data_IF_031686959402
#
_entry.id   IF_031686959402
#
_cell.length_a   1.000
_cell.length_b   1.000
_cell.length_c   1.000
_cell.angle_alpha   90.00
_cell.angle_beta   90.00
_cell.angle_gamma   90.00
#
_symmetry.space_group_name_H-M   'P 1'
#
loop_
_entity.id
_entity.type
_entity.pdbx_description
1 polymer ?
#
# COMPACT_ATOMS: atom_id res chain seq x y z
N UNK A 1 -10.08 12.13 -27.68
CA UNK A 1 -10.03 11.33 -26.56
C UNK A 1 -8.63 10.60 -25.70
N UNK A 2 -7.44 10.64 -26.78
CA UNK A 2 -6.10 10.40 -26.22
C UNK A 2 -5.56 11.66 -25.75
N UNK A 3 -5.80 12.61 -25.88
CA UNK A 3 -5.47 13.81 -25.45
C UNK A 3 -5.69 13.84 -23.85
N UNK A 4 -7.17 13.82 -23.49
CA UNK A 4 -7.58 13.36 -22.78
C UNK A 4 -7.11 12.76 -21.37
N UNK A 5 -6.78 11.24 -21.70
CA UNK A 5 -5.71 10.29 -21.14
C UNK A 5 -4.79 10.42 -21.02
N UNK A 6 -4.10 11.57 -21.25
CA UNK A 6 -2.85 11.79 -21.57
C UNK A 6 -2.73 12.88 -20.10
N UNK A 7 -3.77 13.85 -19.96
CA UNK A 7 -3.77 14.63 -18.65
C UNK A 7 -4.46 13.93 -17.39
N UNK A 8 -4.74 12.93 -17.52
CA UNK A 8 -5.39 12.15 -16.43
C UNK A 8 -4.51 12.16 -15.05
N UNK A 9 -2.94 11.49 -15.25
CA UNK A 9 -2.13 11.13 -14.32
C UNK A 9 -1.52 12.47 -13.67
N UNK A 10 -1.20 13.57 -14.74
CA UNK A 10 -1.18 15.07 -14.07
C UNK A 10 -2.44 15.29 -12.99
N UNK A 11 -3.67 15.76 -13.74
CA UNK A 11 -4.56 16.02 -12.93
C UNK A 11 -5.16 15.45 -11.93
N UNK A 12 -4.94 14.24 -11.74
CA UNK A 12 -5.67 13.02 -10.69
C UNK A 12 -4.58 13.49 -9.38
N UNK A 13 -3.31 13.74 -9.87
CA UNK A 13 -1.76 13.69 -8.96
C UNK A 13 -1.91 14.78 -8.07
N UNK A 14 -2.69 15.85 -9.55
CA UNK A 14 -2.45 17.60 -8.41
C UNK A 14 -3.88 17.42 -7.52
N UNK A 15 -4.51 17.14 -8.00
CA UNK A 15 -6.39 17.13 -7.09
C UNK A 15 -5.75 16.41 -6.10
N UNK A 16 -5.02 15.36 -6.12
CA UNK A 16 -4.48 14.11 -4.69
C UNK A 16 -3.95 15.27 -3.30
N UNK A 17 -2.98 15.95 -4.47
CA UNK A 17 -2.47 17.34 -3.87
C UNK A 17 -3.03 18.23 -3.37
N UNK A 18 -3.92 18.84 -3.77
CA UNK A 18 -5.01 20.18 -3.57
C UNK A 18 -5.84 19.37 -2.12
N UNK A 19 -6.53 18.19 -2.62
CA UNK A 19 -7.63 17.65 -1.35
C UNK A 19 -6.71 17.65 -0.11
N UNK A 20 -5.21 16.62 -0.17
CA UNK A 20 -4.89 16.75 0.81
C UNK A 20 -4.12 17.66 2.17
N UNK A 21 -3.91 18.76 1.20
CA UNK A 21 -3.34 19.91 1.54
C UNK A 21 -4.68 20.73 2.24
N UNK A 22 -5.72 20.78 1.60
CA UNK A 22 -6.89 21.71 2.14
C UNK A 22 -7.31 20.56 3.34
N UNK A 23 -7.34 19.30 3.44
CA UNK A 23 -7.35 18.80 4.59
C UNK A 23 -6.32 18.69 5.80
N UNK A 24 -5.16 19.21 5.61
CA UNK A 24 -4.29 19.73 6.49
C UNK A 24 -4.77 21.45 6.97
N UNK A 25 -5.63 22.07 6.37
CA UNK A 25 -5.94 23.25 6.88
C UNK A 25 -7.36 23.11 7.57
N UNK A 26 -8.53 22.12 6.77
CA UNK A 26 -9.46 22.50 7.51
C UNK A 26 -9.89 20.85 7.86
N UNK A 27 -9.83 20.18 8.77
CA UNK A 27 -9.66 19.27 9.24
C UNK A 27 -11.10 18.32 9.49
N UNK A 28 -11.72 19.41 9.94
CA UNK A 28 -13.46 19.53 10.28
C UNK A 28 -14.36 18.48 8.86
N UNK A 29 -13.38 18.85 7.75
CA UNK A 29 -14.16 18.93 6.63
C UNK A 29 -13.84 17.37 6.24
N UNK A 30 -12.96 16.43 6.98
CA UNK A 30 -12.29 15.37 6.55
C UNK A 30 -13.41 14.48 6.05
N UNK A 31 -14.56 14.29 6.38
CA UNK A 31 -15.88 13.62 5.99
C UNK A 31 -16.16 13.63 4.47
N UNK A 32 -15.82 15.00 4.18
CA UNK A 32 -16.47 15.45 2.89
C UNK A 32 -15.11 15.13 1.85
N UNK A 33 -13.98 15.63 2.27
CA UNK A 33 -12.57 15.51 1.21
C UNK A 33 -12.34 14.19 1.28
N UNK A 34 -12.49 13.39 2.16
CA UNK A 34 -11.61 11.97 2.38
C UNK A 34 -12.72 11.22 1.00
N UNK A 35 -13.85 10.93 1.30
CA UNK A 35 -15.24 10.05 0.32
C UNK A 35 -14.79 11.08 -1.08
N UNK A 36 -14.18 12.76 -1.42
CA UNK A 36 -14.31 13.14 -2.49
C UNK A 36 -12.47 12.41 -3.10
N UNK A 37 -11.58 12.61 -2.54
CA UNK A 37 -10.56 11.80 -2.80
C UNK A 37 -10.81 10.37 -3.40
N UNK A 38 -11.09 9.70 -2.88
CA UNK A 38 -11.55 8.58 -3.14
C UNK A 38 -12.21 8.53 -4.57
N UNK A 39 -13.28 9.19 -4.94
CA UNK A 39 -14.16 9.63 -6.03
C UNK A 39 -13.04 10.25 -7.42
N UNK A 40 -11.76 10.52 -6.92
CA UNK A 40 -11.14 10.91 -7.97
C UNK A 40 -9.97 10.15 -8.30
N UNK A 41 -9.84 9.55 -7.57
CA UNK A 41 -8.93 7.96 -7.88
C UNK A 41 -10.10 6.91 -8.57
N UNK A 42 -11.31 6.38 -7.98
CA UNK A 42 -12.32 5.93 -9.08
C UNK A 42 -12.66 6.15 -10.24
N UNK A 43 -12.53 7.33 -10.49
CA UNK A 43 -12.90 7.89 -12.21
C UNK A 43 -11.86 7.94 -12.77
N UNK A 44 -10.40 8.36 -12.01
CA UNK A 44 -9.09 8.40 -12.53
C UNK A 44 -8.67 6.91 -13.54
N UNK A 45 -9.64 5.86 -12.66
CA UNK A 45 -9.04 4.38 -12.96
C UNK A 45 -10.20 4.31 -14.19
N UNK A 46 -11.46 4.18 -13.53
CA UNK A 46 -12.28 4.25 -14.66
C UNK A 46 -12.41 4.69 -15.85
N UNK A 47 -11.73 5.77 -15.99
CA UNK A 47 -10.98 6.07 -17.07
C UNK A 47 -10.31 5.73 -18.20
N UNK A 48 -9.50 5.17 -17.43
CA UNK A 48 -8.08 5.10 -17.70
C UNK A 48 -8.07 3.44 -18.20
N UNK A 49 -9.22 2.70 -17.37
CA UNK A 49 -9.24 1.17 -18.11
C UNK A 49 -10.22 0.81 -19.07
N UNK A 50 -11.03 1.77 -19.35
CA UNK A 50 -11.95 2.19 -20.60
C UNK A 50 -13.83 2.02 -20.37
N UNK A 51 -13.70 2.67 -18.81
CA UNK A 51 -15.20 3.14 -18.58
C UNK A 51 -15.91 1.97 -18.49
N UNK A 52 -15.32 0.48 -17.73
CA UNK A 52 -16.09 -0.81 -17.18
C UNK A 52 -16.05 -1.01 -15.95
N UNK A 53 -16.71 -0.49 -15.17
CA UNK A 53 -16.47 -0.51 -13.71
C UNK A 53 -16.77 -1.91 -13.04
N UNK A 54 -17.34 -3.23 -14.27
CA UNK A 54 -17.44 -4.44 -13.83
C UNK A 54 -16.52 -5.07 -14.57
N UNK A 55 -15.49 -4.51 -14.81
CA UNK A 55 -14.58 -5.66 -15.49
C UNK A 55 -13.81 -6.01 -14.68
N UNK A 56 -13.14 -7.12 -14.66
CA UNK A 56 -11.87 -7.60 -13.78
C UNK A 56 -11.33 -6.68 -13.72
N UNK A 57 -10.45 -5.84 -14.59
CA UNK A 57 -9.14 -5.02 -14.92
C UNK A 57 -9.31 -3.77 -14.33
N UNK A 58 -10.82 -3.26 -13.65
CA UNK A 58 -10.83 -2.16 -12.61
C UNK A 58 -10.73 -2.27 -12.05
N UNK A 59 -11.40 -3.68 -11.07
CA UNK A 59 -11.66 -4.19 -9.86
C UNK A 59 -9.88 -4.38 -9.76
N UNK A 60 -9.25 -4.76 -10.13
CA UNK A 60 -7.73 -5.11 -10.14
C UNK A 60 -6.86 -4.10 -9.80
N UNK A 61 -6.99 -3.08 -10.75
CA UNK A 61 -6.30 -1.79 -10.57
C UNK A 61 -6.46 -0.74 -9.54
N UNK A 62 -7.96 -0.97 -8.47
CA UNK A 62 -8.43 0.07 -7.99
C UNK A 62 -8.25 -0.27 -6.22
N UNK A 63 -7.49 -1.38 -6.28
CA UNK A 63 -7.95 -1.74 -4.86
C UNK A 63 -6.47 -1.16 -4.71
N UNK A 64 -4.90 -1.25 -4.52
CA UNK A 64 -4.20 -0.74 -4.16
C UNK A 64 -3.76 0.67 -4.11
N UNK A 65 -4.10 1.73 -4.95
CA UNK A 65 -4.25 3.17 -5.28
C UNK A 65 -5.48 3.87 -4.20
N UNK A 66 -6.64 2.88 -3.99
CA UNK A 66 -7.29 3.11 -2.50
C UNK A 66 -7.11 3.25 -1.05
N UNK A 67 -6.69 1.77 -1.27
CA UNK A 67 -5.74 1.56 -0.37
C UNK A 67 -4.49 2.32 0.48
N UNK A 68 -3.60 2.55 -0.63
CA UNK A 68 -2.38 3.77 -0.53
C UNK A 68 -3.26 5.32 0.05
N UNK A 69 -4.03 5.60 -0.51
CA UNK A 69 -5.14 6.81 -0.06
C UNK A 69 -5.03 6.84 1.52
N UNK A 70 -6.02 6.15 1.69
CA UNK A 70 -6.55 5.96 3.00
C UNK A 70 -5.85 5.81 3.83
N UNK A 71 -4.64 4.47 3.84
CA UNK A 71 -3.72 4.21 4.75
C UNK A 71 -2.78 5.76 4.75
N UNK A 72 -2.15 6.23 3.74
CA UNK A 72 -1.24 7.73 4.03
C UNK A 72 -2.06 8.51 4.81
N UNK A 73 -3.21 9.01 4.12
CA UNK A 73 -4.39 9.65 4.88
C UNK A 73 -4.76 9.37 6.43
N UNK A 74 -4.40 8.28 6.94
CA UNK A 74 -4.41 8.12 8.25
C UNK A 74 -2.84 8.04 8.80
N UNK A 75 -2.21 7.96 8.49
CA UNK A 75 -0.71 8.01 8.59
C UNK A 75 -0.56 9.49 8.56
N UNK A 76 -1.03 10.17 7.96
CA UNK A 76 -0.62 12.23 7.91
C UNK A 76 -1.45 12.86 9.30
N UNK A 77 -2.33 11.55 9.84
CA UNK A 77 -3.22 12.41 11.06
C UNK A 77 -2.04 12.12 11.88
N UNK A 78 -1.35 11.52 12.12
CA UNK A 78 -0.18 11.28 13.27
C UNK A 78 0.95 11.77 13.15
N UNK A 79 1.35 12.31 11.78
CA UNK A 79 2.59 12.65 11.36
C UNK A 79 2.56 13.91 12.26
N UNK A 80 3.92 14.43 12.91
CA UNK A 80 4.19 15.57 13.88
C UNK A 80 5.23 16.60 12.88
N UNK A 81 4.83 17.62 12.67
CA UNK A 81 5.51 18.89 11.87
C UNK A 81 5.12 19.64 10.86
N UNK A 82 4.67 20.51 10.35
CA UNK A 82 4.56 21.19 9.27
C UNK A 82 5.53 21.03 7.92
N UNK A 83 7.09 20.81 8.20
CA UNK A 83 7.58 20.09 7.17
C UNK A 83 7.60 18.88 7.12
N UNK A 84 7.83 17.76 7.64
CA UNK A 84 7.33 16.83 7.36
C UNK A 84 5.85 16.29 6.37
N UNK A 85 4.92 17.10 7.09
CA UNK A 85 3.66 16.96 6.12
C UNK A 85 3.57 17.01 5.03
N UNK A 86 4.18 18.37 4.94
CA UNK A 86 4.30 19.10 3.14
C UNK A 86 5.05 18.05 2.50
N UNK A 87 5.93 17.67 2.90
CA UNK A 87 7.10 16.64 2.38
C UNK A 87 6.44 15.30 1.98
N UNK A 88 5.56 14.94 3.06
CA UNK A 88 5.01 13.64 2.79
C UNK A 88 3.60 13.58 1.40
N UNK A 89 3.04 14.90 1.23
CA UNK A 89 1.89 15.19 0.85
C UNK A 89 2.55 15.19 -0.70
N UNK A 90 3.77 15.89 -1.12
CA UNK A 90 4.75 16.20 -2.53
C UNK A 90 4.80 14.78 -2.36
N UNK A 91 5.62 13.77 -1.77
CA UNK A 91 5.74 12.30 -2.55
C UNK A 91 4.82 11.53 -2.36
N UNK A 92 4.03 11.64 -1.66
CA UNK A 92 2.43 11.16 -2.14
C UNK A 92 1.87 11.30 -3.79
N UNK A 93 1.84 12.74 -3.79
CA UNK A 93 1.60 13.45 -5.25
C UNK A 93 2.17 12.57 -6.37
N UNK A 94 3.58 12.59 -5.99
CA UNK A 94 4.29 11.83 -7.03
C UNK A 94 4.46 10.47 -7.37
N UNK A 95 4.10 10.24 -5.92
CA UNK A 95 3.64 8.21 -6.24
C UNK A 95 2.74 7.93 -7.09
N UNK A 96 1.74 8.98 -6.71
CA UNK A 96 -0.10 8.53 -7.38
C UNK A 96 0.21 8.75 -8.86
N UNK A 97 1.36 9.94 -9.26
CA UNK A 97 1.40 10.68 -10.49
C UNK A 97 2.37 9.08 -11.28
N UNK A 98 3.33 8.71 -10.76
CA UNK A 98 3.95 7.30 -11.17
C UNK A 98 2.77 6.26 -11.47
N UNK A 99 1.87 5.95 -10.24
CA UNK A 99 1.37 4.81 -10.49
C UNK A 99 -0.16 4.93 -11.67
N UNK A 100 -0.67 6.34 -11.57
CA UNK A 100 -1.56 6.72 -12.93
C UNK A 100 -0.97 6.84 -14.27
N UNK A 101 0.38 6.95 -14.42
CA UNK A 101 1.30 7.01 -15.55
C UNK A 101 1.33 6.07 -16.21
N UNK A 102 1.40 4.61 -14.91
CA UNK A 102 1.84 3.18 -15.42
C UNK A 102 1.02 2.67 -16.09
N UNK A 103 -0.47 3.47 -15.36
CA UNK A 103 -1.51 2.48 -15.63
C UNK A 103 -2.06 2.93 -16.84
N UNK A 104 -1.89 4.43 -17.26
CA UNK A 104 -2.10 4.96 -18.63
C UNK A 104 -1.08 4.40 -19.42
N UNK A 105 -0.04 3.81 -19.47
CA UNK A 105 1.22 3.33 -20.19
C UNK A 105 0.44 1.98 -20.77
N UNK A 106 -0.07 1.10 -20.13
CA UNK A 106 -0.57 -0.09 -20.28
C UNK A 106 -2.14 -0.17 -21.16
N UNK A 107 -2.23 0.81 -20.71
CA UNK A 107 -3.80 0.52 -21.73
C UNK A 107 -3.74 1.22 -22.64
N UNK A 108 -3.20 2.74 -22.65
CA UNK A 108 -3.40 3.23 -24.01
C UNK A 108 -2.33 3.37 -25.02
N UNK A 109 -0.45 3.13 -24.40
CA UNK A 109 0.25 3.41 -24.82
C UNK A 109 1.35 1.75 -25.00
N UNK A 110 0.64 0.53 -25.48
CA UNK A 110 1.54 -0.69 -24.46
C UNK A 110 2.99 -0.72 -25.23
N UNK A 111 3.19 -0.13 -26.38
CA UNK A 111 4.39 0.29 -27.08
C UNK A 111 5.72 0.70 -26.04
N UNK A 112 5.14 1.94 -25.16
CA UNK A 112 6.12 2.46 -24.25
C UNK A 112 6.19 2.17 -22.91
N UNK A 113 4.96 0.61 -22.59
CA UNK A 113 4.70 -0.36 -21.42
C UNK A 113 5.96 -0.85 -21.45
N UNK A 114 7.01 -0.67 -20.17
CA UNK A 114 8.07 -2.11 -19.72
C UNK A 114 7.29 -3.42 -19.22
N UNK A 115 7.43 -4.46 -19.37
CA UNK A 115 6.41 -5.51 -18.83
C UNK A 115 6.69 -6.03 -17.25
N UNK A 116 5.89 -6.38 -16.50
CA UNK A 116 5.62 -5.75 -15.56
C UNK A 116 6.02 -4.93 -14.34
N UNK A 117 6.08 -3.81 -14.84
CA UNK A 117 6.06 -2.21 -14.38
C UNK A 117 4.83 -1.76 -13.67
N UNK A 118 3.70 -2.01 -14.20
CA UNK A 118 2.51 -1.81 -12.83
C UNK A 118 2.78 -2.76 -11.78
N UNK A 119 2.39 -4.07 -12.00
CA UNK A 119 2.54 -5.25 -10.83
C UNK A 119 3.96 -4.72 -10.16
N UNK A 120 5.08 -4.01 -10.54
CA UNK A 120 6.16 -3.89 -10.01
C UNK A 120 5.88 -2.83 -8.87
N UNK A 121 5.43 -1.56 -9.35
CA UNK A 121 4.63 -0.43 -8.74
C UNK A 121 4.15 -0.92 -7.65
N UNK A 122 2.83 -1.52 -8.03
CA UNK A 122 1.69 -2.10 -7.08
C UNK A 122 2.35 -2.81 -5.66
N UNK A 123 3.18 -4.00 -6.32
CA UNK A 123 3.52 -4.34 -4.99
C UNK A 123 5.02 -3.51 -4.36
N UNK A 124 5.19 -2.25 -4.63
CA UNK A 124 6.15 -1.43 -4.04
C UNK A 124 5.17 -0.44 -2.96
N UNK A 125 3.84 0.35 -3.51
CA UNK A 125 2.93 0.60 -3.11
C UNK A 125 2.47 -0.10 -1.93
N UNK A 126 2.08 -1.34 -2.39
CA UNK A 126 1.37 -1.97 -1.23
C UNK A 126 2.27 -2.56 -0.25
N UNK A 127 3.91 -2.04 -0.06
CA UNK A 127 4.67 -2.52 0.72
C UNK A 127 4.86 -0.82 1.86
N UNK A 128 4.67 0.06 0.95
CA UNK A 128 4.38 1.50 1.83
C UNK A 128 2.98 1.49 2.21
N UNK A 129 2.25 1.00 1.68
CA UNK A 129 0.22 1.03 2.60
C UNK A 129 0.46 0.17 4.07
N UNK A 130 1.14 -1.25 3.89
CA UNK A 130 1.27 -1.91 4.96
C UNK A 130 1.78 -1.32 6.19
N UNK A 131 3.21 -0.54 5.50
CA UNK A 131 3.81 0.82 6.73
C UNK A 131 2.69 1.50 7.25
N UNK A 132 2.39 1.95 6.51
CA UNK A 132 1.07 3.70 6.81
C UNK A 132 -0.03 2.66 7.82
N UNK A 133 -0.41 1.95 7.02
CA UNK A 133 -1.57 0.91 8.26
C UNK A 133 -1.02 0.59 9.16
N UNK A 134 -0.12 -0.07 9.55
CA UNK A 134 0.70 -1.00 10.54
C UNK A 134 0.71 0.36 11.82
N UNK A 135 1.30 1.81 11.37
CA UNK A 135 2.18 2.62 11.69
C UNK A 135 0.53 3.55 12.50
N UNK A 136 -0.14 3.53 11.85
CA UNK A 136 -1.43 4.35 12.24
C UNK A 136 -2.69 3.39 12.80
N UNK A 137 -2.64 2.42 12.86
CA UNK A 137 -3.22 0.89 13.53
C UNK A 137 -2.56 1.37 15.52
N UNK A 138 -1.18 0.89 15.21
CA UNK A 138 -0.16 1.25 15.87
C UNK A 138 -0.85 2.52 17.34
N UNK A 139 -0.87 3.48 16.38
CA UNK A 139 -1.14 5.21 17.26
C UNK A 139 -2.49 5.05 17.41
N UNK A 140 -3.22 4.33 16.85
CA UNK A 140 -4.95 3.93 17.59
C UNK A 140 -4.64 2.88 18.72
N UNK A 141 -4.28 2.21 18.88
CA UNK A 141 -3.96 1.59 19.81
C UNK A 141 -3.15 2.22 21.37
N UNK A 142 -2.56 2.96 20.84
CA UNK A 142 -1.40 3.72 21.87
C UNK A 142 -2.24 5.27 22.12
N UNK A 143 -3.25 5.50 21.74
CA UNK A 143 -3.61 7.45 21.64
C UNK A 143 -5.46 7.24 21.83
N UNK A 144 -6.24 5.91 21.34
CA UNK A 144 -7.61 6.08 21.68
C UNK A 144 -7.90 4.98 22.42
N UNK A 145 -7.20 4.17 22.72
CA UNK A 145 -7.20 3.02 23.80
C UNK A 145 -8.49 1.48 23.28
N UNK A 146 -7.97 1.83 21.62
CA UNK A 146 -9.03 0.85 21.08
C UNK A 146 -8.68 -0.56 21.91
N UNK A 147 -9.94 -1.71 21.57
CA UNK A 147 -9.91 -3.01 21.73
C UNK A 147 -8.70 -3.49 20.75
N UNK A 148 -7.89 -3.99 21.20
CA UNK A 148 -6.59 -5.07 20.57
C UNK A 148 -7.16 -5.88 19.54
N UNK A 149 -7.85 -6.35 20.25
CA UNK A 149 -9.16 -7.46 19.05
C UNK A 149 -9.53 -6.90 17.55
N UNK A 150 -10.18 -5.77 18.21
CA UNK A 150 -10.82 -4.96 16.72
C UNK A 150 -10.15 -4.43 15.46
N UNK A 151 -8.68 -4.10 16.68
CA UNK A 151 -7.67 -3.43 15.30
C UNK A 151 -6.89 -4.97 14.47
N UNK A 152 -6.76 -5.78 15.56
CA UNK A 152 -6.23 -7.03 14.75
C UNK A 152 -7.70 -7.62 13.49
N UNK A 153 -8.59 -7.15 14.27
CA UNK A 153 -9.51 -8.02 13.07
C UNK A 153 -9.43 -6.98 11.33
N UNK A 154 -9.16 -5.42 11.69
CA UNK A 154 -9.14 -4.80 10.94
C UNK A 154 -8.31 -5.16 9.85
N UNK A 155 -6.80 -4.76 10.39
CA UNK A 155 -5.19 -5.77 9.77
C UNK A 155 -5.92 -6.46 9.16
N UNK A 156 -6.24 -7.87 10.01
CA UNK A 156 -6.13 -8.98 8.95
C UNK A 156 -7.06 -8.69 7.83
N UNK A 157 -8.33 -8.06 7.56
CA UNK A 157 -8.91 -8.05 6.68
C UNK A 157 -7.90 -6.99 5.44
N UNK A 158 -7.29 -6.10 6.02
CA UNK A 158 -6.92 -5.64 5.23
C UNK A 158 -5.78 -6.13 4.15
N UNK A 159 -4.79 -7.31 5.33
CA UNK A 159 -3.93 -7.77 4.70
C UNK A 159 -4.33 -9.09 3.58
N UNK A 160 -5.60 -9.72 4.17
CA UNK A 160 -6.43 -10.55 3.04
C UNK A 160 -6.70 -9.67 1.98
N UNK A 161 -7.00 -8.13 1.57
CA UNK A 161 -7.16 -7.64 0.58
C UNK A 161 -5.50 -7.32 -0.16
N UNK A 162 -4.65 -6.63 0.76
CA UNK A 162 -3.25 -6.55 -0.24
C UNK A 162 -2.65 -7.95 -0.59
N UNK A 163 -2.89 -8.90 0.38
CA UNK A 163 -2.28 -10.50 -0.40
C UNK A 163 -3.06 -10.91 -1.62
N UNK A 164 -3.90 -10.49 -1.67
CA UNK A 164 -5.01 -10.65 -2.91
C UNK A 164 -4.41 -10.32 -4.41
N UNK A 165 -3.60 -8.90 -4.00
CA UNK A 165 -2.42 -8.83 -5.57
C UNK A 165 -2.32 -9.30 -5.63
N UNK A 166 -1.47 -10.61 -4.89
CA UNK A 166 -0.46 -11.51 -5.65
C UNK A 166 -0.96 -12.45 -6.25
N UNK A 167 -2.21 -12.97 -6.52
CA UNK A 167 -3.34 -13.88 -7.07
C UNK A 167 -3.09 -12.89 -8.56
N UNK A 168 -2.90 -11.45 -8.97
CA UNK A 168 -3.17 -10.74 -9.99
C UNK A 168 -2.00 -11.00 -10.74
N UNK A 169 -0.84 -10.33 -9.93
CA UNK A 169 0.30 -10.69 -10.64
C UNK A 169 1.05 -11.84 -11.27
N UNK A 170 0.60 -12.77 -10.53
CA UNK A 170 1.03 -14.58 -10.68
C UNK A 170 0.14 -14.92 -11.57
N UNK A 171 -0.84 -14.44 -12.16
CA UNK A 171 -2.45 -15.09 -13.55
C UNK A 171 -2.39 -16.25 -12.99
N UNK A 172 -2.23 -17.05 -11.67
CA UNK A 172 -2.29 -18.29 -11.16
C UNK A 172 -3.73 -18.54 -11.29
N UNK A 173 -3.90 -19.84 -10.97
CA UNK A 173 -5.65 -20.19 -10.44
C UNK A 173 -5.35 -20.11 -8.94
N UNK A 174 -6.85 -19.52 -8.42
CA UNK A 174 -7.34 -19.42 -7.52
C UNK A 174 -6.49 -20.57 -6.60
N UNK A 175 -6.87 -21.59 -6.41
CA UNK A 175 -6.45 -23.09 -5.94
C UNK A 175 -5.03 -22.74 -5.42
N UNK A 176 -4.17 -22.50 -6.27
CA UNK A 176 -2.39 -22.39 -5.80
C UNK A 176 -2.27 -21.23 -5.23
N UNK A 177 -3.16 -19.68 -5.57
CA UNK A 177 -2.79 -18.79 -4.93
C UNK A 177 -3.74 -18.95 -2.89
N UNK A 178 -4.39 -19.01 -2.93
CA UNK A 178 -5.45 -19.48 -1.47
C UNK A 178 -4.28 -19.50 -0.35
N UNK A 179 -3.70 -21.07 -0.62
CA UNK A 179 -2.92 -21.39 0.90
C UNK A 179 -1.59 -19.77 1.05
N UNK A 180 -0.65 -19.38 -0.27
CA UNK A 180 -0.30 -18.13 0.05
C UNK A 180 -1.20 -17.33 0.28
N UNK A 181 -2.15 -16.73 -0.13
CA UNK A 181 -3.01 -15.46 0.75
C UNK A 181 -3.26 -15.29 2.26
N UNK A 182 -3.55 -16.59 2.75
CA UNK A 182 -4.27 -17.08 4.42
C UNK A 182 -2.69 -16.98 4.78
N UNK A 183 -1.49 -17.60 4.40
CA UNK A 183 -0.72 -17.91 5.07
C UNK A 183 0.13 -16.43 5.82
N UNK A 184 0.31 -15.47 4.09
CA UNK A 184 0.64 -13.94 3.67
C UNK A 184 0.07 -13.21 5.43
N UNK A 185 -1.71 -13.38 5.07
CA UNK A 185 -2.49 -12.07 5.70
C UNK A 185 -2.57 -12.68 7.59
N UNK A 186 -2.09 -13.83 7.64
CA UNK A 186 -2.38 -14.86 9.36
C UNK A 186 -0.98 -14.17 9.50
N UNK A 187 -0.05 -14.77 9.12
CA UNK A 187 1.24 -14.70 9.66
C UNK A 187 1.81 -13.34 10.14
N UNK A 188 1.59 -12.05 8.91
CA UNK A 188 1.82 -10.70 9.35
C UNK A 188 0.82 -10.01 10.03
N UNK A 189 -0.25 -10.90 10.44
CA UNK A 189 -1.39 -10.49 11.66
C UNK A 189 -0.96 -10.95 12.66
N UNK A 190 -0.79 -11.88 12.80
CA UNK A 190 0.00 -12.54 14.02
C UNK A 190 2.02 -11.57 14.69
N UNK A 191 2.26 -11.48 13.32
CA UNK A 191 3.67 -10.51 13.99
C UNK A 191 2.92 -8.92 14.21
N UNK A 192 2.07 -8.28 13.52
CA UNK A 192 1.37 -7.34 13.90
C UNK A 192 0.84 -7.37 15.39
N UNK A 193 0.08 -8.50 15.80
CA UNK A 193 -0.67 -8.58 17.11
C UNK A 193 0.74 -9.10 18.35
N UNK A 194 1.82 -9.47 17.74
CA UNK A 194 2.98 -9.96 18.28
C UNK A 194 3.92 -8.52 18.61
N UNK A 195 4.21 -7.73 17.80
CA UNK A 195 4.84 -6.56 18.18
C UNK A 195 3.83 -5.39 18.80
N UNK A 196 2.69 -5.50 18.89
CA UNK A 196 1.90 -4.67 19.76
C UNK A 196 2.13 -4.51 21.11
N UNK A 197 3.12 -5.55 21.33
CA UNK A 197 3.40 -5.67 23.47
C UNK A 197 4.79 -5.27 23.15
N UNK A 198 5.43 -4.75 22.25
CA UNK A 198 6.60 -4.46 22.37
C UNK A 198 6.96 -2.97 22.63
N UNK A 199 7.85 -2.36 23.59
CA UNK A 199 7.87 -1.39 24.31
C UNK A 199 8.58 -0.31 23.56
N UNK A 200 8.46 -0.56 21.67
CA UNK A 200 8.61 0.57 20.79
C UNK A 200 8.06 1.55 20.18
N UNK A 201 8.51 2.64 19.41
CA UNK A 201 7.69 3.25 18.38
C UNK A 201 6.99 2.73 17.68
N UNK A 202 5.57 3.28 17.56
CA UNK A 202 4.69 3.11 16.29
C UNK A 202 5.56 2.59 14.91
N UNK A 203 6.59 3.58 14.67
CA UNK A 203 6.83 3.73 13.29
C UNK A 203 8.12 2.34 13.43
N UNK A 204 8.67 1.97 14.45
CA UNK A 204 9.54 0.88 14.40
C UNK A 204 8.68 -0.60 14.68
N UNK A 205 7.24 -0.40 15.18
CA UNK A 205 6.56 -1.53 14.91
C UNK A 205 6.07 -1.65 13.38
N UNK A 206 5.68 -0.46 13.01
CA UNK A 206 4.99 -0.33 11.45
C UNK A 206 5.87 -0.86 10.01
N UNK A 207 7.47 -0.55 10.34
CA UNK A 207 8.76 -1.47 9.97
C UNK A 207 8.70 -2.44 9.88
N UNK A 208 8.70 -3.51 11.22
CA UNK A 208 8.83 -4.46 11.21
C UNK A 208 7.95 -5.36 10.71
N UNK A 209 6.59 -5.01 10.44
CA UNK A 209 5.39 -5.40 10.39
C UNK A 209 5.68 -5.35 8.68
N UNK A 210 6.04 -4.44 8.27
CA UNK A 210 6.21 -4.53 6.47
C UNK A 210 7.34 -4.86 5.87
N UNK A 211 8.54 -5.34 6.56
CA UNK A 211 9.26 -6.29 6.09
C UNK A 211 9.22 -7.61 6.35
N UNK A 212 8.11 -7.80 7.33
CA UNK A 212 7.64 -9.38 7.51
C UNK A 212 6.90 -9.18 6.32
N UNK A 213 5.99 -8.50 5.94
CA UNK A 213 4.94 -8.69 4.80
C UNK A 213 5.69 -8.47 3.41
N UNK A 214 6.97 -8.17 3.42
CA UNK A 214 7.53 -7.59 2.29
C UNK A 214 8.25 -9.30 2.24
N UNK A 215 9.09 -9.67 2.97
CA UNK A 215 9.59 -11.01 3.13
C UNK A 215 8.75 -12.13 2.48
N UNK A 216 7.62 -12.34 3.52
CA UNK A 216 6.36 -13.41 2.81
C UNK A 216 5.85 -13.42 1.48
N UNK A 217 5.70 -11.97 0.88
CA UNK A 217 4.75 -11.78 0.11
C UNK A 217 5.77 -11.79 -1.49
N UNK A 218 7.25 -11.42 -0.83
CA UNK A 218 8.09 -11.36 -2.09
C UNK A 218 8.89 -13.06 -2.02
N UNK A 219 8.62 -13.79 -1.77
CA UNK A 219 8.99 -15.21 -1.55
C UNK A 219 7.50 -15.82 -2.05
N UNK A 220 6.42 -15.67 -1.93
CA UNK A 220 5.46 -16.13 -1.71
C UNK A 220 5.35 -16.10 -3.40
N UNK A 221 5.25 -14.34 -4.13
CA UNK A 221 5.14 -14.25 -5.42
C UNK A 221 6.13 -14.89 -6.07
N UNK A 222 7.44 -14.86 -5.80
CA UNK A 222 8.05 -16.03 -6.64
C UNK A 222 7.74 -17.31 -7.01
N UNK A 223 7.63 -17.72 -5.23
CA UNK A 223 7.28 -19.37 -5.77
C UNK A 223 5.97 -19.42 -6.65
N UNK A 224 5.06 -18.90 -6.84
CA UNK A 224 4.07 -18.68 -7.87
C UNK A 224 4.52 -18.28 -8.80
N UNK A 225 5.59 -17.47 -9.65
CA UNK A 225 5.86 -16.98 -10.73
C UNK A 225 6.94 -18.50 -11.02
N UNK A 226 6.94 -19.49 -10.42
CA UNK A 226 8.03 -20.77 -10.89
C UNK A 226 9.92 -20.72 -10.15
N UNK A 227 9.53 -19.48 -9.77
CA UNK A 227 11.48 -18.75 -9.81
C UNK A 227 11.84 -19.25 -8.08
N UNK A 228 11.40 -20.80 -8.03
CA UNK A 228 12.44 -21.14 -7.03
C UNK A 228 13.76 -21.76 -6.64
N UNK A 229 14.79 -20.35 -7.14
CA UNK A 229 15.61 -20.42 -6.78
C UNK A 229 16.34 -20.12 -5.22
N UNK A 230 17.28 -20.96 -4.64
CA UNK A 230 17.40 -20.76 -3.39
C UNK A 230 18.31 -19.40 -3.01
N UNK A 231 18.95 -19.06 -4.22
CA UNK A 231 19.44 -17.37 -4.46
C UNK A 231 18.54 -16.38 -4.07
N UNK A 232 17.12 -16.38 -4.90
CA UNK A 232 16.19 -15.62 -4.76
C UNK A 232 15.48 -15.34 -3.12
N UNK A 233 15.40 -16.80 -2.67
CA UNK A 233 15.20 -16.59 -1.04
C UNK A 233 16.42 -16.10 -0.01
N UNK A 234 17.17 -16.52 -0.17
CA UNK A 234 18.35 -15.96 0.69
C UNK A 234 18.44 -14.40 0.20
N UNK A 235 18.19 -13.97 -0.54
CA UNK A 235 18.41 -12.58 -0.79
C UNK A 235 16.95 -11.73 0.05
N UNK A 236 15.94 -12.48 0.02
CA UNK A 236 15.01 -11.77 0.38
C UNK A 236 15.00 -11.40 2.29
N UNK A 237 15.81 -12.87 2.53
CA UNK A 237 16.00 -13.29 3.92
C UNK A 237 17.23 -12.63 4.52
N UNK A 238 18.04 -12.25 3.67
CA UNK A 238 19.23 -11.65 4.02
C UNK A 238 18.85 -9.82 4.30
N UNK A 239 18.43 -9.42 3.31
CA UNK A 239 17.62 -7.95 2.98
C UNK A 239 16.50 -7.59 4.30
N UNK A 240 16.09 -8.59 4.61
CA UNK A 240 15.04 -8.35 5.57
C UNK A 240 15.91 -8.39 7.03
N UNK A 241 16.61 -9.47 7.17
CA UNK A 241 17.43 -9.61 8.17
C UNK A 241 18.00 -8.21 8.94
N UNK A 242 19.05 -7.93 7.86
CA UNK A 242 19.69 -6.81 8.23
C UNK A 242 18.86 -5.73 8.31
N UNK A 243 17.87 -5.04 7.28
CA UNK A 243 17.01 -4.09 8.10
C UNK A 243 16.24 -4.25 9.23
N UNK A 244 16.28 -5.53 9.33
CA UNK A 244 15.11 -5.75 11.19
C UNK A 244 16.66 -5.61 12.04
N UNK A 245 17.60 -6.08 11.71
CA UNK A 245 18.54 -5.60 12.60
C UNK A 245 18.96 -4.23 13.13
N UNK A 246 18.85 -3.47 11.99
CA UNK A 246 19.67 -1.46 11.58
C UNK A 246 18.17 -1.30 12.76
N UNK A 247 16.97 -1.59 12.08
CA UNK A 247 15.65 -1.08 12.64
C UNK A 247 15.38 -1.18 14.51
N UNK A 248 15.97 -2.65 14.92
CA UNK A 248 16.24 -2.85 15.98
C UNK A 248 16.92 -2.23 16.90
N UNK A 249 18.09 -2.20 16.35
CA UNK A 249 19.52 -1.39 16.94
C UNK A 249 18.86 0.26 16.88
N UNK A 250 18.39 1.15 16.29
CA UNK A 250 18.03 2.28 16.25
C UNK A 250 16.73 2.79 16.81
N UNK A 251 16.22 1.61 17.51
CA UNK A 251 14.84 1.73 18.18
C UNK A 251 15.02 1.95 19.21
N UNK A 252 14.26 3.19 20.11
CA UNK A 252 14.60 3.62 21.42
C UNK A 252 13.99 3.01 22.55
N UNK A 253 14.70 1.45 22.74
CA UNK A 253 14.28 0.67 24.06
C UNK A 253 14.09 1.71 24.72
N UNK A 254 12.84 1.66 25.40
CA UNK A 254 12.51 2.46 26.36
C UNK A 254 12.33 4.20 26.66
#
# INVERSE_FOLDING_TARGET
MKFLNQLIPWLSSVLIFILTEQLLKTPHQASFLVPLAIVVIILSIWQLTGRNFFSRKFWQNIITPTLFLVSSLFYLSFLEGSVFKQFFIITLSILFWILFKVVFLRWHLPIKYQTHSLENISTHLDLITVFFVASSLFSLLVFLGISSWFIIIIFAVIMLILSSQISWVSEANLSEVLPFLLVISLGVTEIFWAVSFLPTSVYVGGLIVALSYYLMSGISRNWLLGIKEGKVVKRYLLISSIILVIVLLTAKWF
#
